data_IF_075351122806
#
_entry.id   IF_075351122806
#
_cell.length_a   1.000
_cell.length_b   1.000
_cell.length_c   1.000
_cell.angle_alpha   90.00
_cell.angle_beta   90.00
_cell.angle_gamma   90.00
#
_symmetry.space_group_name_H-M   'P 1'
#
loop_
_entity.id
_entity.type
_entity.pdbx_description
1 polymer ?
#
# COMPACT_ATOMS: atom_id res chain seq x y z
N UNK A 1 -18.07 3.32 -10.29
CA UNK A 1 -17.13 2.09 -9.82
C UNK A 1 -15.66 2.61 -10.28
N UNK A 2 -14.67 3.09 -9.13
CA UNK A 2 -13.58 2.76 -8.28
C UNK A 2 -12.34 3.81 -9.04
N UNK A 3 -12.97 4.90 -8.08
CA UNK A 3 -11.43 5.61 -8.56
C UNK A 3 -10.46 5.32 -7.36
N UNK A 4 -10.81 4.50 -6.17
CA UNK A 4 -10.15 5.12 -5.09
C UNK A 4 -9.12 4.08 -5.17
N UNK A 5 -9.35 2.17 -5.70
CA UNK A 5 -9.03 1.24 -6.13
C UNK A 5 -7.70 1.55 -6.74
N UNK A 6 -7.56 2.27 -7.81
CA UNK A 6 -6.56 2.43 -8.99
C UNK A 6 -5.53 3.35 -7.98
N UNK A 7 -5.50 4.09 -7.35
CA UNK A 7 -4.47 5.07 -6.25
C UNK A 7 -4.01 4.17 -5.18
N UNK A 8 -4.71 3.35 -4.44
CA UNK A 8 -3.65 2.58 -3.88
C UNK A 8 -3.04 1.22 -4.32
N UNK A 9 -3.14 0.77 -5.60
CA UNK A 9 -2.41 -0.11 -6.40
C UNK A 9 -1.35 1.06 -6.73
N UNK A 10 -1.21 1.99 -6.91
CA UNK A 10 -0.40 2.72 -7.72
C UNK A 10 0.52 3.40 -6.73
N UNK A 11 0.26 3.64 -5.24
CA UNK A 11 1.26 4.01 -4.02
C UNK A 11 2.19 2.77 -3.94
N UNK A 12 1.24 1.13 -3.81
CA UNK A 12 2.25 -0.03 -3.43
C UNK A 12 3.28 -0.38 -4.64
N UNK A 13 2.26 -0.22 -6.00
CA UNK A 13 3.58 -0.31 -6.62
C UNK A 13 5.10 0.34 -7.00
N UNK A 14 4.41 1.79 -6.47
CA UNK A 14 5.68 2.54 -6.18
C UNK A 14 6.93 2.53 -5.03
N UNK A 15 5.97 2.45 -4.21
CA UNK A 15 6.63 2.06 -2.88
C UNK A 15 7.78 0.92 -2.75
N UNK A 16 6.69 -0.79 -3.46
CA UNK A 16 7.50 -2.22 -3.71
C UNK A 16 8.82 -1.09 -4.73
N UNK A 17 9.01 -0.41 -6.07
CA UNK A 17 9.78 -0.14 -6.94
C UNK A 17 11.29 1.14 -6.24
N UNK A 18 10.40 1.81 -5.51
CA UNK A 18 11.14 2.90 -4.78
C UNK A 18 12.12 2.15 -3.52
N UNK A 19 11.78 1.53 -2.98
CA UNK A 19 11.70 0.53 -1.68
C UNK A 19 11.84 1.21 -0.43
N UNK A 20 10.74 2.74 -0.55
CA UNK A 20 11.04 3.66 0.41
C UNK A 20 8.84 3.72 0.39
N UNK A 21 8.10 3.84 1.37
CA UNK A 21 6.96 4.62 1.60
C UNK A 21 6.58 5.70 2.74
N UNK A 22 6.07 6.62 2.48
CA UNK A 22 6.17 7.61 3.61
C UNK A 22 5.07 7.49 5.03
N UNK A 23 5.53 7.86 5.70
CA UNK A 23 4.22 7.83 7.07
C UNK A 23 2.88 8.22 6.35
N UNK A 24 2.73 8.79 5.54
CA UNK A 24 1.53 9.52 4.80
C UNK A 24 0.90 8.56 4.08
N UNK A 25 1.72 7.98 3.33
CA UNK A 25 1.39 7.00 2.06
C UNK A 25 0.85 5.96 2.94
N UNK A 26 1.93 5.23 3.80
CA UNK A 26 1.23 4.26 4.54
C UNK A 26 -0.13 4.20 5.56
N UNK A 27 -0.43 5.64 5.67
CA UNK A 27 -1.95 5.80 6.82
C UNK A 27 -2.46 5.52 5.61
N UNK A 28 -2.61 6.53 4.31
CA UNK A 28 -3.50 6.63 3.08
C UNK A 28 -4.38 4.65 2.58
N UNK A 29 -2.84 3.82 2.37
CA UNK A 29 -3.15 2.59 2.15
C UNK A 29 -4.12 2.04 3.62
N UNK A 30 -3.57 2.11 4.85
CA UNK A 30 -4.31 1.37 5.87
C UNK A 30 -5.70 2.17 6.02
N UNK A 31 -5.80 3.79 5.52
CA UNK A 31 -7.41 4.34 5.62
C UNK A 31 -8.03 3.90 4.59
N UNK A 32 -7.81 3.42 3.39
CA UNK A 32 -8.24 2.91 2.29
C UNK A 32 -8.76 1.50 2.73
N UNK A 33 -7.89 0.85 3.02
CA UNK A 33 -8.46 -0.86 3.43
C UNK A 33 -9.07 -0.59 4.33
N UNK A 34 -9.27 0.06 5.39
CA UNK A 34 -10.66 0.14 6.31
C UNK A 34 -11.40 0.58 6.38
N UNK A 35 -11.57 1.61 5.16
CA UNK A 35 -12.77 2.48 5.25
C UNK A 35 -13.38 1.91 3.74
N UNK A 36 -12.49 1.29 2.76
CA UNK A 36 -13.51 0.77 1.49
C UNK A 36 -13.27 -0.97 1.88
N UNK A 37 -14.42 -1.51 2.58
CA UNK A 37 -14.56 -2.88 2.68
C UNK A 37 -15.05 -3.49 1.14
N UNK A 38 -14.26 -3.11 0.19
CA UNK A 38 -13.91 -3.68 -1.32
C UNK A 38 -12.70 -3.98 -1.66
N UNK A 39 -12.05 -3.79 -0.37
CA UNK A 39 -10.68 -4.19 -1.13
C UNK A 39 -10.50 -5.80 -1.81
N UNK A 40 -10.03 -5.52 -2.74
CA UNK A 40 -10.17 -6.75 -4.08
C UNK A 40 -8.88 -8.06 -3.39
N UNK A 41 -9.01 -9.44 -3.69
CA UNK A 41 -7.87 -9.92 -3.23
C UNK A 41 -6.54 -9.45 -4.10
N UNK A 42 -6.20 -9.02 -5.05
CA UNK A 42 -5.31 -8.13 -5.72
C UNK A 42 -4.78 -7.23 -4.96
N UNK A 43 -5.34 -6.37 -4.39
CA UNK A 43 -5.03 -5.54 -3.58
C UNK A 43 -4.84 -5.86 -2.64
N UNK A 44 -5.27 -6.82 -1.65
CA UNK A 44 -5.07 -7.29 -0.32
C UNK A 44 -3.40 -7.87 -0.73
N UNK A 45 -3.45 -9.28 -1.52
CA UNK A 45 -2.14 -9.27 -2.14
C UNK A 45 -0.88 -8.51 -2.15
N UNK A 46 -1.27 -7.56 -2.88
CA UNK A 46 -0.28 -6.54 -2.79
C UNK A 46 0.12 -5.62 -1.57
N UNK A 47 -0.87 -5.26 -0.86
CA UNK A 47 -0.50 -4.64 0.25
C UNK A 47 0.18 -5.81 1.50
N UNK A 48 -0.09 -7.13 1.54
CA UNK A 48 0.34 -8.35 2.45
C UNK A 48 2.10 -8.46 1.87
N UNK A 49 2.10 -8.12 0.28
CA UNK A 49 3.49 -8.27 0.02
C UNK A 49 4.28 -6.89 0.47
N UNK A 50 3.62 -5.41 0.23
CA UNK A 50 3.70 -4.32 0.70
C UNK A 50 4.74 -4.61 2.78
N UNK A 51 3.51 -4.80 3.61
CA UNK A 51 3.67 -5.09 4.64
C UNK A 51 5.16 -6.06 5.06
N UNK A 52 5.04 -6.95 4.12
CA UNK A 52 6.40 -8.21 4.26
C UNK A 52 7.66 -7.44 3.93
N UNK A 53 7.95 -6.64 2.94
CA UNK A 53 9.07 -5.89 2.31
C UNK A 53 9.25 -5.02 3.57
N UNK A 54 8.25 -4.63 4.10
CA UNK A 54 8.62 -3.27 5.12
C UNK A 54 8.84 -3.82 6.45
N UNK A 55 8.69 -5.17 6.92
CA UNK A 55 8.65 -6.07 7.82
C UNK A 55 10.47 -7.21 7.57
N UNK A 56 10.69 -6.86 6.52
CA UNK A 56 12.07 -7.45 6.42
C UNK A 56 12.92 -6.37 5.61
N UNK A 57 12.97 -5.16 5.96
CA UNK A 57 13.32 -3.59 5.58
C UNK A 57 14.01 -3.57 4.26
N UNK A 58 13.03 -4.49 3.34
CA UNK A 58 13.74 -4.09 2.01
C UNK A 58 12.81 -2.26 1.89
N UNK A 59 11.16 -2.20 2.35
CA UNK A 59 11.27 -0.58 2.24
C UNK A 59 11.38 -0.40 3.67
N UNK A 60 11.70 0.85 3.40
CA UNK A 60 11.67 2.10 4.43
C UNK A 60 10.98 3.07 4.48
N UNK A 61 9.91 3.21 6.16
CA UNK A 61 8.90 4.31 6.40
C UNK A 61 10.08 5.24 6.70
N UNK A 62 9.81 6.44 5.64
CA UNK A 62 10.34 7.86 5.57
C UNK A 62 9.14 9.31 6.39
N UNK A 63 10.02 10.12 7.33
CA UNK A 63 8.73 11.16 7.36
C UNK A 63 8.71 11.92 6.45
#
# INVERSE_FOLDING_TARGET
MDANTNKIQKMIERALTDGRLSSQEDEEIKAAIRSDHQVTREEMKLYRELQQQIFEGEILIDD
#
